data_IF_255470369019
#
_entry.id   IF_255470369019
#
_cell.length_a   1.000
_cell.length_b   1.000
_cell.length_c   1.000
_cell.angle_alpha   90.00
_cell.angle_beta   90.00
_cell.angle_gamma   90.00
#
_symmetry.space_group_name_H-M   'P 1'
#
loop_
_entity.id
_entity.type
_entity.pdbx_description
1 polymer ?
#
# COMPACT_ATOMS: atom_id res chain seq x y z
N UNK A 1 7.53 -20.90 7.38
CA UNK A 1 7.22 -20.59 6.33
C UNK A 1 7.81 -20.62 4.80
N UNK A 2 7.20 -20.90 3.90
CA UNK A 2 7.85 -21.05 2.78
C UNK A 2 7.33 -19.53 2.30
N UNK A 3 8.33 -18.95 1.71
CA UNK A 3 8.44 -17.11 1.19
C UNK A 3 7.58 -16.91 -0.14
N UNK A 4 7.09 -18.21 -0.59
CA UNK A 4 5.84 -17.79 -1.23
C UNK A 4 4.48 -17.36 -0.52
N UNK A 5 4.82 -18.11 0.52
CA UNK A 5 3.19 -17.62 1.33
C UNK A 5 3.20 -15.92 1.76
N UNK A 6 4.60 -15.65 2.36
CA UNK A 6 4.60 -14.07 2.39
C UNK A 6 3.98 -13.07 1.18
N UNK A 7 4.53 -13.90 0.03
CA UNK A 7 4.03 -13.00 -0.76
C UNK A 7 2.58 -12.83 -1.19
N UNK A 8 2.13 -14.33 -1.45
CA UNK A 8 0.57 -14.15 -1.22
C UNK A 8 -0.32 -13.39 -0.53
N UNK A 9 0.47 -13.31 0.65
CA UNK A 9 -0.38 -12.11 2.29
C UNK A 9 -0.17 -10.96 1.53
N UNK A 10 1.33 -10.74 0.85
CA UNK A 10 1.63 -9.43 0.52
C UNK A 10 0.61 -8.55 -0.58
N UNK A 11 0.42 -9.38 -1.42
CA UNK A 11 -0.79 -9.19 -2.67
C UNK A 11 -2.54 -9.19 -2.46
N UNK A 12 -2.85 -10.00 -1.41
CA UNK A 12 -3.96 -10.13 -0.91
C UNK A 12 -3.72 -8.61 0.26
N UNK A 13 -3.22 -8.06 1.21
CA UNK A 13 -2.92 -7.24 1.82
C UNK A 13 -3.05 -5.75 0.92
N UNK A 14 -2.11 -5.55 -0.31
CA UNK A 14 -1.94 -4.43 -1.06
C UNK A 14 -3.46 -4.66 -2.00
N UNK A 15 -4.14 -5.88 -2.31
CA UNK A 15 -5.54 -5.43 -2.73
C UNK A 15 -6.74 -5.45 -2.04
N UNK A 16 -6.88 -5.65 -0.94
CA UNK A 16 -7.53 -5.26 0.14
C UNK A 16 -7.21 -3.12 0.42
N UNK A 17 -6.00 -2.91 0.65
CA UNK A 17 -5.71 -1.74 0.97
C UNK A 17 -5.59 -0.61 -0.41
N UNK A 18 -5.93 -1.03 -1.43
CA UNK A 18 -5.89 -0.53 -2.83
C UNK A 18 -8.07 -0.41 -2.73
N UNK A 19 -8.57 -1.34 -2.14
CA UNK A 19 -9.99 -1.53 -2.39
C UNK A 19 -10.98 -0.38 -1.83
N UNK A 20 -10.22 0.24 -0.79
CA UNK A 20 -10.83 1.77 -0.48
C UNK A 20 -10.96 2.85 -1.46
N UNK A 21 -9.98 3.03 -2.59
CA UNK A 21 -9.75 3.58 -3.25
C UNK A 21 -11.00 4.65 -4.31
N UNK A 22 -12.14 2.87 -4.08
CA UNK A 22 -13.39 3.37 -4.69
C UNK A 22 -14.45 4.46 -3.89
N UNK A 23 -14.43 3.85 -2.41
CA UNK A 23 -15.14 5.14 -1.29
C UNK A 23 -15.44 6.22 -2.00
N UNK A 24 -14.39 6.73 -2.31
CA UNK A 24 -14.33 8.15 -2.74
C UNK A 24 -15.47 8.86 -3.34
N UNK A 25 -16.04 8.57 -4.63
CA UNK A 25 -17.27 9.02 -5.52
C UNK A 25 -18.45 8.83 -4.54
N UNK A 26 -18.45 7.39 -3.57
CA UNK A 26 -19.33 7.73 -2.51
C UNK A 26 -19.81 8.41 -1.23
N UNK A 27 -18.28 8.79 -1.19
CA UNK A 27 -17.65 9.84 0.06
C UNK A 27 -18.56 11.29 -0.30
N UNK A 28 -18.37 11.58 -1.81
CA UNK A 28 -19.03 13.02 -2.34
C UNK A 28 -20.84 12.34 -2.28
N UNK A 29 -21.06 11.84 -2.34
CA UNK A 29 -22.79 11.66 -2.92
C UNK A 29 -23.23 11.79 -1.27
N UNK A 30 -22.33 10.95 0.00
CA UNK A 30 -22.79 11.11 0.58
C UNK A 30 -22.65 12.39 1.68
N UNK A 31 -21.25 13.23 1.24
CA UNK A 31 -21.76 15.04 2.04
C UNK A 31 -22.43 15.91 1.52
N UNK A 32 -23.02 15.04 0.12
CA UNK A 32 -24.27 15.85 -0.37
C UNK A 32 -25.27 15.55 0.47
N UNK A 33 -25.67 14.48 0.72
CA UNK A 33 -27.01 14.21 1.39
C UNK A 33 -27.15 14.70 2.93
N UNK A 34 -25.97 14.43 3.76
CA UNK A 34 -25.63 14.36 4.85
C UNK A 34 -25.24 16.21 5.21
N UNK A 35 -24.75 16.77 4.51
CA UNK A 35 -24.43 18.54 4.81
C UNK A 35 -24.49 19.26 3.65
N UNK A 36 -25.69 19.19 2.75
CA UNK A 36 -25.75 19.69 1.65
C UNK A 36 -24.55 20.49 1.01
N UNK A 37 -23.23 19.81 0.31
CA UNK A 37 -21.92 20.18 0.31
C UNK A 37 -22.08 20.12 -1.09
N UNK A 38 -21.80 21.27 -1.93
CA UNK A 38 -21.37 21.73 -3.25
C UNK A 38 -19.77 21.39 -4.02
N UNK A 39 -20.05 21.12 -4.86
CA UNK A 39 -18.62 20.54 -5.16
C UNK A 39 -17.19 21.12 -4.65
N UNK A 40 -17.49 22.55 -4.80
CA UNK A 40 -16.33 23.51 -4.53
C UNK A 40 -16.13 23.10 -3.33
N UNK A 41 -17.08 22.89 -2.13
CA UNK A 41 -17.10 22.80 -0.46
C UNK A 41 -16.21 20.73 -0.56
N UNK A 42 -16.91 20.05 -1.09
CA UNK A 42 -15.81 19.13 -1.38
C UNK A 42 -14.32 18.96 -1.61
N UNK A 43 -14.67 19.66 -3.09
CA UNK A 43 -13.60 19.78 -3.94
C UNK A 43 -12.09 20.33 -2.55
N UNK A 44 -12.55 21.19 -2.10
CA UNK A 44 -11.76 22.27 -0.48
C UNK A 44 -11.45 20.57 0.28
N UNK A 45 -12.09 19.89 0.71
CA UNK A 45 -11.84 19.11 1.54
C UNK A 45 -10.82 17.76 1.09
N UNK A 46 -10.70 17.74 -0.08
CA UNK A 46 -10.53 17.34 -1.02
C UNK A 46 -9.00 17.54 -0.97
N UNK A 47 -8.69 18.30 -1.32
CA UNK A 47 -7.58 19.09 -1.63
C UNK A 47 -6.74 19.30 0.00
N UNK A 48 -7.37 19.83 0.97
CA UNK A 48 -6.85 19.35 2.35
C UNK A 48 -6.30 18.04 2.96
N UNK A 49 -6.82 17.10 2.20
CA UNK A 49 -6.61 15.80 2.57
C UNK A 49 -5.46 15.44 2.07
N UNK A 50 -5.65 15.40 0.31
CA UNK A 50 -4.55 15.63 -0.41
C UNK A 50 -3.25 16.02 -0.28
N UNK A 51 -3.43 16.54 0.25
CA UNK A 51 -1.67 17.78 0.56
C UNK A 51 -1.74 17.43 2.17
N UNK A 52 -1.90 16.90 3.24
CA UNK A 52 -1.84 15.93 3.88
C UNK A 52 -1.10 14.69 3.77
N UNK A 53 -1.67 13.50 2.86
CA UNK A 53 -1.56 12.83 2.65
C UNK A 53 0.29 12.91 1.74
N UNK A 54 0.46 13.91 1.01
CA UNK A 54 1.47 14.13 0.17
C UNK A 54 2.96 14.28 1.70
N UNK A 55 2.58 15.33 2.57
CA UNK A 55 3.54 15.51 3.73
C UNK A 55 3.51 14.34 4.19
N UNK A 56 2.67 14.02 4.64
CA UNK A 56 2.92 12.77 5.76
C UNK A 56 3.60 11.50 5.15
N UNK A 57 3.44 11.23 3.65
CA UNK A 57 4.00 10.53 2.79
C UNK A 57 5.93 10.69 3.02
N UNK A 58 5.83 11.75 2.24
CA UNK A 58 7.07 12.18 2.50
C UNK A 58 8.46 12.48 3.50
N UNK A 59 7.29 12.87 4.50
CA UNK A 59 7.96 12.79 5.64
C UNK A 59 7.82 11.80 6.92
N UNK A 60 6.28 11.20 6.67
CA UNK A 60 6.42 10.06 7.98
C UNK A 60 6.77 8.78 7.61
N UNK A 61 7.38 8.47 6.17
CA UNK A 61 8.17 6.86 6.36
C UNK A 61 9.70 7.19 6.24
N UNK A 62 10.53 8.23 5.95
CA UNK A 62 11.90 8.75 6.61
C UNK A 62 11.59 8.31 8.49
N UNK A 63 10.67 9.37 8.92
CA UNK A 63 10.39 9.34 9.89
C UNK A 63 10.31 8.14 11.27
N UNK A 64 9.53 7.52 10.28
CA UNK A 64 9.34 6.19 11.20
C UNK A 64 10.65 4.62 11.45
N UNK A 65 10.97 5.40 9.58
CA UNK A 65 11.69 4.26 9.16
C UNK A 65 13.53 4.04 9.71
N UNK A 66 13.51 5.54 10.08
CA UNK A 66 15.59 6.11 10.13
C UNK A 66 15.42 6.81 11.39
N UNK A 67 14.17 7.44 11.52
CA UNK A 67 14.57 7.77 12.78
C UNK A 67 13.96 7.28 14.18
N UNK A 68 12.54 6.22 14.08
CA UNK A 68 12.21 5.71 15.32
C UNK A 68 12.95 4.13 15.10
N UNK A 69 13.48 4.05 13.77
CA UNK A 69 13.90 2.73 13.16
C UNK A 69 12.79 1.21 13.47
N UNK A 70 11.53 1.96 13.13
CA UNK A 70 10.34 1.07 13.09
C UNK A 70 10.07 0.04 11.78
N UNK A 71 10.43 -1.04 12.06
CA UNK A 71 9.76 -2.55 11.05
C UNK A 71 8.57 -2.14 9.67
N UNK A 72 9.30 -2.33 8.60
CA UNK A 72 8.19 -2.34 7.76
C UNK A 72 6.72 -2.50 8.30
N UNK A 73 6.27 -3.56 8.79
CA UNK A 73 5.26 -4.55 9.23
C UNK A 73 5.01 -3.30 10.45
N UNK A 74 5.19 -2.75 11.48
CA UNK A 74 4.73 -1.41 11.88
C UNK A 74 3.80 -0.33 11.55
N UNK A 75 4.86 0.03 10.18
CA UNK A 75 4.32 1.26 9.54
C UNK A 75 3.39 0.34 8.35
N UNK A 76 3.30 -0.47 8.40
CA UNK A 76 1.82 -0.79 7.71
C UNK A 76 0.72 -0.79 8.22
N UNK A 77 1.19 -1.55 9.44
CA UNK A 77 -0.11 -1.41 10.68
C UNK A 77 -0.56 0.20 11.14
N UNK A 78 0.45 0.92 11.07
CA UNK A 78 0.01 1.87 11.45
C UNK A 78 -1.00 3.33 10.71
N UNK A 79 -0.58 2.89 9.48
CA UNK A 79 -1.12 3.15 8.20
C UNK A 79 -2.58 3.18 7.83
N UNK A 80 -2.60 1.80 8.24
CA UNK A 80 -3.86 0.59 8.25
C UNK A 80 -4.99 1.28 9.54
N UNK A 81 -4.07 0.87 10.57
CA UNK A 81 -5.05 2.00 11.82
C UNK A 81 -5.58 3.46 11.53
N UNK A 82 -4.50 3.88 10.21
CA UNK A 82 -5.13 5.54 10.29
C UNK A 82 -6.14 5.59 9.66
N UNK A 83 -6.43 4.88 8.45
CA UNK A 83 -7.24 4.64 7.37
C UNK A 83 -8.43 3.90 8.23
N UNK A 84 -8.76 3.03 9.09
CA UNK A 84 -9.45 2.64 9.77
C UNK A 84 -10.15 3.83 10.56
N UNK A 85 -9.43 3.87 11.98
CA UNK A 85 -9.80 5.08 12.86
C UNK A 85 -10.47 6.38 11.68
N UNK A 86 -9.82 6.80 11.49
CA UNK A 86 -10.36 7.77 10.23
C UNK A 86 -12.22 7.88 9.91
N UNK A 87 -12.57 6.25 9.66
CA UNK A 87 -13.73 6.01 9.10
C UNK A 87 -14.68 5.90 10.83
N UNK A 88 -14.35 6.24 11.52
CA UNK A 88 -15.27 6.23 13.19
C UNK A 88 -15.25 7.96 12.82
N UNK A 89 -14.84 8.76 12.28
CA UNK A 89 -14.80 9.93 12.47
C UNK A 89 -15.40 10.28 11.39
N UNK A 90 -15.89 9.73 9.89
CA UNK A 90 -16.57 9.92 8.64
C UNK A 90 -18.26 9.55 9.34
N UNK A 91 -18.35 7.98 9.79
CA UNK A 91 -19.34 7.81 10.06
C UNK A 91 -20.08 8.50 11.09
N UNK A 92 -19.22 8.84 11.99
CA UNK A 92 -19.74 9.56 13.20
C UNK A 92 -19.97 11.29 13.12
N UNK A 93 -19.74 12.09 11.55
CA UNK A 93 -19.60 13.15 12.11
C UNK A 93 -21.14 13.79 11.81
N UNK A 94 -21.34 14.48 12.66
CA UNK A 94 -22.73 15.52 13.11
C UNK A 94 -22.43 16.61 12.05
N UNK A 95 -21.15 17.06 12.30
CA UNK A 95 -21.08 18.45 11.68
C UNK A 95 -19.55 18.59 10.91
N UNK A 96 -19.71 18.80 9.80
CA UNK A 96 -18.38 18.75 8.67
C UNK A 96 -17.08 19.07 8.98
N UNK A 97 -16.64 19.65 10.00
CA UNK A 97 -15.04 19.76 10.27
C UNK A 97 -14.89 18.35 10.80
N UNK A 98 -15.91 17.81 11.21
CA UNK A 98 -15.45 16.34 11.79
C UNK A 98 -14.70 15.68 10.67
N UNK A 99 -15.25 15.73 9.26
CA UNK A 99 -14.97 14.67 8.39
C UNK A 99 -13.25 15.57 8.25
N UNK A 100 -12.84 17.01 8.23
CA UNK A 100 -11.43 16.72 8.32
C UNK A 100 -10.76 16.88 9.69
N UNK A 101 -10.76 16.41 10.69
CA UNK A 101 -10.09 15.61 11.20
C UNK A 101 -9.89 14.52 11.23
N UNK A 102 -10.98 13.46 10.50
CA UNK A 102 -10.81 12.35 9.84
C UNK A 102 -10.17 12.20 8.45
N UNK A 103 -9.65 13.08 7.74
CA UNK A 103 -9.00 13.61 7.17
C UNK A 103 -7.52 14.15 7.32
N UNK A 104 -7.21 14.11 8.28
CA UNK A 104 -5.82 14.53 9.03
C UNK A 104 -5.43 13.49 9.47
N UNK A 105 -6.67 12.50 10.07
CA UNK A 105 -6.10 11.30 10.88
C UNK A 105 -5.41 10.34 9.63
N UNK A 106 -6.43 10.33 8.58
CA UNK A 106 -6.26 9.21 7.35
C UNK A 106 -5.11 9.75 6.63
N UNK A 107 -4.19 10.72 6.96
CA UNK A 107 -3.56 11.15 6.30
C UNK A 107 -2.14 10.25 6.32
N UNK A 108 -1.69 9.89 7.62
CA UNK A 108 -0.62 8.76 8.13
C UNK A 108 -1.16 7.27 7.00
N UNK A 109 -1.89 6.90 6.14
CA UNK A 109 -3.08 6.03 5.61
C UNK A 109 -2.16 5.43 4.26
N UNK A 110 -1.68 6.32 3.20
CA UNK A 110 -0.71 6.36 2.21
C UNK A 110 0.42 5.55 2.39
N UNK A 111 1.29 5.78 3.79
CA UNK A 111 2.21 5.13 3.68
C UNK A 111 2.12 3.60 3.25
N UNK A 112 0.80 2.96 3.72
CA UNK A 112 0.71 1.37 2.88
C UNK A 112 1.68 1.27 1.69
N UNK A 113 0.99 1.79 0.77
CA UNK A 113 1.11 1.40 -0.19
C UNK A 113 2.88 0.95 -0.76
N UNK A 114 3.53 2.07 -0.19
CA UNK A 114 4.84 2.01 -0.64
C UNK A 114 5.56 1.15 -0.10
N UNK A 115 5.34 1.13 1.55
CA UNK A 115 5.70 0.09 2.68
C UNK A 115 5.82 -1.60 2.30
N UNK A 116 4.64 -1.85 1.49
CA UNK A 116 4.34 -2.93 1.43
C UNK A 116 5.07 -3.44 -0.14
N UNK A 117 5.41 -2.46 -0.91
CA UNK A 117 5.80 -2.87 -2.89
C UNK A 117 7.56 -3.08 -1.89
N UNK A 118 7.97 -2.27 -0.65
CA UNK A 118 8.96 -2.00 -0.66
C UNK A 118 9.47 -3.80 0.58
N UNK A 119 8.22 -4.26 1.57
CA UNK A 119 8.18 -5.44 1.78
C UNK A 119 8.27 -6.67 0.74
N UNK A 120 7.48 -6.34 -0.35
CA UNK A 120 7.29 -7.48 -1.59
C UNK A 120 8.37 -7.84 -2.50
N UNK A 121 9.38 -6.37 -2.12
CA UNK A 121 10.91 -6.54 -3.36
C UNK A 121 12.01 -7.43 -2.63
N UNK A 122 11.67 -7.08 -0.88
CA UNK A 122 12.76 -7.92 -0.28
C UNK A 122 12.41 -9.73 0.10
N UNK A 123 11.12 -10.32 -0.29
CA UNK A 123 11.02 -11.43 -0.24
C UNK A 123 11.48 -12.08 -1.82
N UNK A 124 11.39 -11.16 -3.22
CA UNK A 124 11.34 -11.91 -4.18
C UNK A 124 13.15 -11.59 -4.36
N UNK A 125 13.83 -12.44 -5.24
CA UNK A 125 15.03 -12.20 -6.04
C UNK A 125 15.28 -11.25 -7.09
N UNK A 126 16.00 -10.62 -7.45
CA UNK A 126 16.33 -9.53 -8.29
C UNK A 126 15.62 -9.75 -10.01
N UNK A 127 15.90 -11.18 -10.07
CA UNK A 127 15.17 -11.58 -11.90
C UNK A 127 14.03 -11.87 -11.92
N UNK A 128 12.87 -11.50 -10.56
CA UNK A 128 11.86 -11.87 -10.52
C UNK A 128 11.05 -10.68 -10.36
N UNK A 129 11.61 -9.96 -9.73
CA UNK A 129 11.25 -8.64 -8.94
C UNK A 129 10.06 -7.89 -10.15
N UNK A 130 11.03 -7.87 -11.52
CA UNK A 130 9.72 -7.19 -12.56
C UNK A 130 8.55 -8.17 -12.68
N UNK A 131 8.38 -9.08 -12.72
CA UNK A 131 7.53 -10.25 -12.84
C UNK A 131 6.22 -9.94 -11.25
N UNK A 132 6.70 -10.15 -10.60
CA UNK A 132 6.08 -10.07 -9.50
C UNK A 132 5.43 -8.50 -9.24
N UNK A 133 5.91 -7.41 -9.41
CA UNK A 133 5.53 -6.03 -10.06
C UNK A 133 4.44 -5.78 -11.13
N UNK A 134 4.74 -6.41 -11.89
CA UNK A 134 3.83 -6.64 -12.96
C UNK A 134 2.27 -6.87 -12.61
N UNK A 135 2.27 -8.47 -11.82
CA UNK A 135 0.92 -8.78 -11.28
C UNK A 135 0.69 -8.27 -10.43
N UNK A 136 1.87 -7.43 -9.31
CA UNK A 136 0.47 -6.36 -8.85
C UNK A 136 0.37 -5.48 -9.40
N UNK A 137 0.31 -4.80 -10.14
CA UNK A 137 0.24 -3.51 -11.07
C UNK A 137 -1.30 -4.41 -11.66
N UNK A 138 -1.39 -5.69 -11.78
CA UNK A 138 -2.53 -6.28 -12.62
C UNK A 138 -3.77 -6.19 -11.11
N UNK A 139 -3.47 -6.52 -10.24
CA UNK A 139 -4.10 -6.41 -9.06
C UNK A 139 -4.79 -5.13 -8.90
N UNK A 140 -3.73 -4.09 -8.83
CA UNK A 140 -4.17 -2.56 -8.01
C UNK A 140 -4.98 -1.77 -9.33
N UNK A 141 -5.07 -2.43 -10.67
CA UNK A 141 -6.04 -2.32 -11.73
C UNK A 141 -7.06 -2.72 -11.74
N UNK A 142 -7.14 -4.10 -11.29
CA UNK A 142 -8.28 -4.97 -11.55
C UNK A 142 -9.63 -5.08 -10.36
N UNK A 143 -8.82 -4.70 -8.87
CA UNK A 143 -9.41 -4.47 -7.59
C UNK A 143 -10.75 -3.40 -7.74
N UNK A 144 -10.09 -2.29 -8.23
CA UNK A 144 -11.27 -1.32 -8.62
C UNK A 144 -12.57 -1.22 -9.19
N UNK A 145 -12.59 -2.19 -10.30
CA UNK A 145 -13.78 -2.85 -10.76
C UNK A 145 -14.67 -3.49 -10.30
N UNK A 146 -14.12 -3.81 -9.15
CA UNK A 146 -14.98 -4.56 -8.15
C UNK A 146 -15.35 -3.86 -6.95
N UNK A 147 -14.25 -3.03 -6.42
CA UNK A 147 -14.46 -2.58 -5.50
C UNK A 147 -15.49 -1.54 -5.66
N UNK A 148 -15.69 -0.43 -7.11
CA UNK A 148 -16.57 0.35 -7.22
C UNK A 148 -18.09 -0.47 -7.38
N UNK A 149 -18.38 -1.47 -7.88
CA UNK A 149 -19.54 -2.01 -7.63
C UNK A 149 -19.93 -2.47 -6.43
N UNK A 150 -18.69 -2.88 -5.56
CA UNK A 150 -19.52 -2.97 -3.83
C UNK A 150 -19.67 -1.76 -3.28
N UNK A 151 -18.99 -0.81 -3.53
CA UNK A 151 -19.22 0.32 -3.06
C UNK A 151 -20.70 1.59 -3.88
N UNK A 152 -21.30 1.28 -4.99
CA UNK A 152 -22.27 1.60 -5.25
C UNK A 152 -23.39 0.82 -4.25
N UNK A 153 -23.44 -0.52 -4.54
CA UNK A 153 -24.32 -1.59 -4.06
C UNK A 153 -24.57 -1.20 -2.58
N UNK A 154 -23.53 -1.05 -1.41
CA UNK A 154 -23.70 -0.62 -0.39
C UNK A 154 -24.28 0.57 -0.24
N UNK A 155 -24.14 1.86 -1.06
CA UNK A 155 -24.30 2.71 -0.87
C UNK A 155 -26.29 3.26 -1.19
N UNK A 156 -26.34 2.01 -2.41
CA UNK A 156 -27.94 2.38 -2.79
C UNK A 156 -28.48 1.37 -1.94
N UNK A 157 -28.13 0.74 -0.51
CA UNK A 157 -28.61 -0.82 0.25
C UNK A 157 -28.82 0.04 1.06
N UNK A 158 -28.18 1.20 1.63
CA UNK A 158 -27.82 1.67 2.83
C UNK A 158 -28.51 3.29 2.68
N UNK A 159 -28.52 3.82 1.75
CA UNK A 159 -28.87 5.74 1.76
C UNK A 159 -30.03 6.21 2.42
N UNK A 160 -30.83 5.20 2.13
CA UNK A 160 -32.18 5.16 3.25
C UNK A 160 -32.78 5.06 4.53
N UNK A 161 -31.74 4.38 5.06
CA UNK A 161 -31.38 3.91 6.92
C UNK A 161 -30.32 4.25 7.50
N UNK A 162 -28.67 4.07 6.47
CA UNK A 162 -27.43 4.18 7.56
C UNK A 162 -26.65 4.74 6.05
N UNK A 163 -26.77 6.02 5.53
CA UNK A 163 -25.21 6.50 4.46
C UNK A 163 -24.08 5.93 4.59
N UNK A 164 -23.85 6.23 5.98
CA UNK A 164 -22.72 6.15 6.70
C UNK A 164 -21.62 4.40 6.83
N UNK A 165 -22.43 3.34 6.09
CA UNK A 165 -22.28 2.42 6.14
C UNK A 165 -20.89 1.74 4.94
N UNK A 166 -21.23 2.97 3.98
CA UNK A 166 -19.83 2.42 2.99
C UNK A 166 -18.20 2.70 3.42
N UNK A 167 -18.64 3.60 5.38
CA UNK A 167 -17.36 3.65 5.70
C UNK A 167 -17.06 2.63 6.74
N UNK A 168 -18.32 2.03 7.07
CA UNK A 168 -17.44 0.33 7.87
C UNK A 168 -17.13 -0.92 6.57
N UNK A 169 -17.52 -0.50 5.74
CA UNK A 169 -17.04 -1.25 4.23
C UNK A 169 -15.37 -1.17 4.37
N UNK A 170 -15.05 0.24 4.36
CA UNK A 170 -13.70 1.05 4.53
C UNK A 170 -12.83 -0.15 5.60
N UNK A 171 -13.19 0.45 6.08
CA UNK A 171 -13.47 -0.38 7.68
C UNK A 171 -12.78 -1.95 8.00
N UNK A 172 -13.64 -2.31 7.80
CA UNK A 172 -13.50 -3.52 7.68
C UNK A 172 -12.37 -4.11 6.70
N UNK A 173 -12.15 -3.54 5.59
CA UNK A 173 -11.06 -3.72 4.54
C UNK A 173 -9.48 -3.68 5.08
N UNK A 174 -9.54 -2.46 5.80
CA UNK A 174 -8.14 -1.68 6.24
C UNK A 174 -8.22 -2.58 8.27
N UNK A 175 -9.00 -2.83 8.31
CA UNK A 175 -8.52 -3.77 9.58
C UNK A 175 -8.37 -5.39 9.00
N UNK A 176 -8.35 -5.50 7.90
CA UNK A 176 -8.02 -6.86 7.11
C UNK A 176 -6.60 -6.22 7.02
N UNK A 177 -6.31 -5.64 6.82
CA UNK A 177 -4.82 -5.11 5.93
C UNK A 177 -3.69 -5.27 7.17
N UNK A 178 -4.79 -4.53 8.30
CA UNK A 178 -4.07 -4.40 10.26
C UNK A 178 -3.65 -6.27 10.61
N UNK A 179 -5.13 -6.85 10.15
CA UNK A 179 -4.52 -8.36 10.73
C UNK A 179 -3.41 -9.11 9.81
N UNK A 180 -3.44 -8.86 8.66
CA UNK A 180 -2.38 -9.17 7.24
C UNK A 180 -0.81 -9.34 8.15
N UNK A 181 -0.80 -7.57 8.51
CA UNK A 181 0.40 -7.02 9.01
C UNK A 181 1.04 -7.44 10.19
N UNK A 182 -0.08 -7.87 11.07
CA UNK A 182 -0.05 -8.11 12.73
C UNK A 182 0.31 -9.45 12.35
N UNK A 183 -0.15 -10.95 11.60
CA UNK A 183 0.36 -11.94 11.50
C UNK A 183 1.26 -11.85 10.64
N UNK A 184 2.13 -11.73 9.68
CA UNK A 184 3.68 -11.49 9.07
C UNK A 184 4.43 -11.12 10.45
N UNK A 185 4.15 -9.35 11.15
CA UNK A 185 5.17 -9.45 12.28
C UNK A 185 4.75 -10.38 13.39
N UNK A 186 4.37 -11.02 14.13
CA UNK A 186 3.85 -12.02 14.63
C UNK A 186 5.14 -12.97 14.13
N UNK A 187 5.27 -13.23 12.86
CA UNK A 187 5.49 -14.72 12.03
C UNK A 187 7.33 -14.40 12.12
N UNK A 188 7.28 -13.12 11.56
CA UNK A 188 8.56 -12.78 11.58
C UNK A 188 10.07 -12.56 12.32
N UNK A 189 9.53 -12.81 13.95
CA UNK A 189 10.25 -12.72 15.36
C UNK A 189 11.38 -12.17 14.86
N UNK A 190 12.01 -11.50 14.47
CA UNK A 190 12.97 -10.63 14.33
C UNK A 190 13.88 -11.53 13.02
N UNK A 191 13.11 -12.07 11.96
CA UNK A 191 14.06 -12.97 10.93
C UNK A 191 13.75 -11.64 10.03
N UNK A 192 14.67 -11.56 8.81
CA UNK A 192 14.92 -10.77 7.66
C UNK A 192 14.38 -11.13 6.24
N UNK A 193 13.15 -10.38 6.17
CA UNK A 193 12.64 -10.61 4.97
C UNK A 193 13.43 -10.66 3.96
N UNK A 194 14.54 -10.87 3.41
CA UNK A 194 15.48 -10.29 2.45
C UNK A 194 16.17 -11.70 1.96
N UNK A 195 15.60 -11.88 0.30
CA UNK A 195 16.15 -13.00 0.32
C UNK A 195 17.83 -12.44 -0.24
N UNK A 196 18.79 -13.44 0.33
CA UNK A 196 20.16 -13.11 0.12
C UNK A 196 20.25 -13.49 -1.42
N UNK A 197 20.67 -12.27 -2.04
CA UNK A 197 21.41 -12.23 -3.88
C UNK A 197 22.91 -12.91 -3.50
N UNK A 198 22.34 -14.36 -4.55
CA UNK A 198 23.75 -14.93 -4.79
C UNK A 198 24.37 -13.65 -5.85
N UNK A 199 25.49 -13.21 -5.48
CA UNK A 199 26.02 -12.40 -6.45
C UNK A 199 26.32 -13.56 -7.74
N UNK A 200 25.86 -13.54 -8.57
CA UNK A 200 26.39 -14.54 -9.95
C UNK A 200 27.50 -12.97 -10.51
N UNK A 201 28.84 -13.73 -9.81
CA UNK A 201 30.06 -13.16 -10.50
C UNK A 201 30.16 -13.16 -12.27
N UNK A 202 29.57 -12.63 -12.62
CA UNK A 202 29.68 -12.17 -14.24
C UNK A 202 31.39 -12.78 -14.48
N UNK A 203 31.77 -13.78 -14.49
CA UNK A 203 33.14 -14.54 -15.23
C UNK A 203 32.90 -13.89 -16.80
N UNK A 204 32.66 -13.31 -17.73
CA UNK A 204 32.80 -12.76 -18.76
C UNK A 204 34.04 -11.71 -19.13
N UNK A 205 34.77 -11.75 -18.30
CA UNK A 205 35.69 -10.60 -18.58
C UNK A 205 37.33 -11.54 -17.98
N UNK A 206 37.49 -12.81 -17.82
CA UNK A 206 38.64 -13.67 -18.00
C UNK A 206 38.59 -14.89 -19.19
N UNK A 207 37.44 -14.35 -20.19
CA UNK A 207 37.67 -15.29 -21.41
C UNK A 207 38.77 -14.94 -22.56
N UNK A 208 39.03 -13.34 -22.50
CA UNK A 208 40.18 -12.89 -23.95
C UNK A 208 41.23 -12.63 -23.46
N UNK A 209 42.14 -13.04 -22.08
CA UNK A 209 43.20 -12.75 -21.94
C UNK A 209 44.08 -13.78 -22.20
N UNK A 210 43.32 -15.40 -22.69
CA UNK A 210 44.03 -16.63 -22.54
C UNK A 210 44.73 -16.76 -24.43
N UNK A 211 43.43 -15.95 -25.60
CA UNK A 211 43.19 -16.25 -26.32
C UNK A 211 44.65 -15.40 -26.89
N UNK A 212 45.53 -14.49 -26.12
CA UNK A 212 46.44 -13.01 -26.46
C UNK A 212 47.67 -13.91 -26.42
N UNK A 213 47.95 -14.69 -25.47
CA UNK A 213 49.39 -15.15 -24.67
C UNK A 213 49.98 -16.68 -25.69
N UNK A 214 48.78 -17.39 -26.32
CA UNK A 214 49.14 -18.44 -27.22
C UNK A 214 49.69 -17.91 -28.61
N UNK A 215 48.88 -16.70 -29.09
CA UNK A 215 49.49 -16.33 -30.03
C UNK A 215 51.09 -15.80 -30.50
N UNK A 216 51.79 -15.13 -29.07
CA UNK A 216 53.13 -14.57 -29.22
C UNK A 216 54.18 -15.73 -29.15
N UNK A 217 53.48 -16.90 -28.58
CA UNK A 217 54.41 -18.35 -27.82
C UNK A 217 54.52 -18.86 -29.30
N UNK A 218 53.71 -18.65 -30.26
CA UNK A 218 53.81 -19.61 -31.64
C UNK A 218 54.52 -19.05 -33.02
N UNK A 219 55.27 -17.66 -32.51
CA UNK A 219 56.16 -16.84 -33.44
C UNK A 219 57.73 -16.86 -33.67
N UNK A 220 57.64 -17.62 -32.12
CA UNK A 220 59.50 -17.81 -32.48
C UNK A 220 60.14 -19.13 -32.14
N UNK A 221 59.13 -19.99 -33.38
CA UNK A 221 60.48 -21.16 -33.70
C UNK A 221 60.15 -20.86 -35.35
#
# INVERSE_FOLDING_TARGET
MKRHVYLWIFMVAMALYTFQRDEKPMMYLYTQLKFDWNTVTYSNFKTFQSSAYVIMMLAGIPLMSKVFGWPDTVIVMVGACAHASARFFFAFAEVPWVLYIGGAVSSLGPVVAPVLRSMTSKVVPLAERGKVFALLSVFDNAVPLFSGVLYTQVYNATINTHPAGIFWLTMSTQLCVLLFALYIHITLKGRNLAVAEVEKKTTLIDGDKVSSEEEDLGQQK
#
